data_IF_209476472811
#
_entry.id   IF_209476472811
#
_cell.length_a   1.000
_cell.length_b   1.000
_cell.length_c   1.000
_cell.angle_alpha   90.00
_cell.angle_beta   90.00
_cell.angle_gamma   90.00
#
_symmetry.space_group_name_H-M   'P 1'
#
loop_
_entity.id
_entity.type
_entity.pdbx_description
1 polymer ?
#
# COMPACT_ATOMS: atom_id res chain seq x y z
N UNK A 1 36.81 9.87 7.57
CA UNK A 1 36.11 10.21 8.49
C UNK A 1 35.14 11.27 7.76
N UNK A 2 34.19 10.40 6.59
CA UNK A 2 33.10 11.46 5.92
C UNK A 2 32.22 11.76 6.56
N UNK A 3 31.70 13.08 7.07
CA UNK A 3 30.83 13.96 7.18
C UNK A 3 29.74 14.29 6.23
N UNK A 4 28.53 13.28 6.56
CA UNK A 4 27.17 13.41 6.01
C UNK A 4 26.99 14.96 6.17
N UNK A 5 27.04 15.67 5.21
CA UNK A 5 25.93 16.74 5.37
C UNK A 5 24.46 16.53 5.19
N UNK A 6 23.53 16.38 6.52
CA UNK A 6 21.97 16.19 6.81
C UNK A 6 22.09 17.57 6.36
N UNK A 7 21.05 18.18 5.51
CA UNK A 7 19.93 18.68 5.01
C UNK A 7 20.42 20.01 4.38
N UNK A 8 20.01 19.36 3.15
CA UNK A 8 19.66 20.28 1.98
C UNK A 8 18.85 21.38 1.85
N UNK A 9 17.82 21.34 2.62
CA UNK A 9 16.46 22.22 2.68
C UNK A 9 17.04 23.06 4.29
N UNK A 10 16.65 24.23 3.88
CA UNK A 10 16.70 25.27 4.98
C UNK A 10 15.10 24.94 6.18
N UNK A 11 15.06 24.84 7.44
CA UNK A 11 13.90 25.01 8.24
C UNK A 11 13.11 25.89 7.70
N UNK A 12 11.77 24.92 7.60
CA UNK A 12 10.36 26.00 7.11
C UNK A 12 10.22 26.09 5.55
N UNK A 13 11.28 25.75 5.20
CA UNK A 13 11.08 25.82 3.86
C UNK A 13 10.60 24.34 2.80
N UNK A 14 9.67 24.15 2.01
CA UNK A 14 9.34 23.09 1.11
C UNK A 14 10.37 22.56 0.62
N UNK A 15 10.12 21.26 0.85
CA UNK A 15 11.04 20.18 0.17
C UNK A 15 10.91 20.31 -0.87
N UNK A 16 9.92 20.36 -1.58
CA UNK A 16 9.54 20.47 -3.28
C UNK A 16 8.94 21.77 -3.46
N UNK A 17 9.97 22.39 -4.11
CA UNK A 17 9.56 24.08 -4.04
C UNK A 17 8.38 24.31 -5.20
N UNK A 18 7.68 23.23 -6.23
CA UNK A 18 7.17 23.57 -7.27
C UNK A 18 5.79 22.65 -7.12
N UNK A 19 5.49 22.63 -6.02
CA UNK A 19 4.79 21.88 -5.42
C UNK A 19 3.30 22.19 -4.15
N UNK A 20 2.41 22.87 -4.89
CA UNK A 20 1.32 23.81 -4.11
C UNK A 20 0.90 22.89 -3.02
N UNK A 21 1.16 23.70 -1.78
CA UNK A 21 0.20 23.13 0.13
C UNK A 21 -0.88 22.61 -0.79
N UNK A 22 -1.36 21.58 -0.69
CA UNK A 22 -2.90 21.02 -0.34
C UNK A 22 -3.54 22.22 0.42
N UNK A 23 -5.02 22.31 -0.01
CA UNK A 23 -6.24 23.15 1.23
C UNK A 23 -6.16 21.73 1.50
N UNK A 24 -7.19 22.47 3.51
CA UNK A 24 -7.85 21.49 3.97
C UNK A 24 -8.87 20.40 3.35
N UNK A 25 -9.59 20.93 2.46
CA UNK A 25 -10.46 20.17 1.79
C UNK A 25 -10.61 19.18 0.73
N UNK A 26 -8.76 19.30 0.22
CA UNK A 26 -8.08 18.54 -0.78
C UNK A 26 -7.59 17.43 -0.07
N UNK A 27 -7.54 17.95 1.35
CA UNK A 27 -6.87 16.74 2.32
C UNK A 27 -7.57 15.67 2.75
N UNK A 28 -9.01 16.46 2.96
CA UNK A 28 -9.82 15.56 3.49
C UNK A 28 -10.48 14.59 2.43
N UNK A 29 -10.28 15.43 1.48
CA UNK A 29 -10.97 14.67 0.03
C UNK A 29 -9.96 12.99 -0.59
N UNK A 30 -8.64 13.27 -0.19
CA UNK A 30 -7.26 12.62 -0.40
C UNK A 30 -7.63 11.75 0.55
N UNK A 31 -8.16 11.58 1.80
CA UNK A 31 -8.07 10.91 3.01
C UNK A 31 -9.01 10.42 2.80
N UNK A 32 -10.40 10.56 2.38
CA UNK A 32 -11.63 9.71 2.46
C UNK A 32 -11.50 8.80 1.15
N UNK A 33 -11.28 9.18 0.19
CA UNK A 33 -10.72 8.14 -0.77
C UNK A 33 -10.27 7.28 -0.71
N UNK A 34 -8.70 7.44 -0.15
CA UNK A 34 -7.87 6.18 0.37
C UNK A 34 -8.61 5.71 1.54
N UNK A 35 -9.41 5.84 2.84
CA UNK A 35 -10.18 5.42 3.54
C UNK A 35 -10.99 4.24 2.72
N UNK A 36 -11.19 4.70 1.69
CA UNK A 36 -13.02 4.13 0.88
C UNK A 36 -12.35 2.81 0.51
N UNK A 37 -10.90 3.25 0.10
CA UNK A 37 -10.20 2.33 -0.99
C UNK A 37 -9.60 1.56 -0.21
N UNK A 38 -8.73 1.25 0.93
CA UNK A 38 -8.15 0.66 1.95
C UNK A 38 -9.69 -0.46 2.37
N UNK A 39 -10.60 0.24 2.62
CA UNK A 39 -11.53 -0.87 3.26
C UNK A 39 -12.55 -1.44 1.93
N UNK A 40 -12.34 -1.32 0.80
CA UNK A 40 -12.75 -2.39 -0.10
C UNK A 40 -11.64 -3.34 0.23
N UNK A 41 -10.56 -3.13 -0.58
CA UNK A 41 -9.56 -4.16 0.11
C UNK A 41 -9.32 -4.76 1.29
N UNK A 42 -9.76 -4.19 2.13
CA UNK A 42 -9.70 -5.09 3.84
C UNK A 42 -11.03 -6.15 3.34
N UNK A 43 -12.26 -5.25 2.92
CA UNK A 43 -13.11 -6.71 3.24
C UNK A 43 -12.85 -7.92 2.36
N UNK A 44 -12.37 -7.69 1.12
CA UNK A 44 -11.65 -8.84 -0.08
C UNK A 44 -11.12 -9.54 0.87
N UNK A 45 -9.99 -9.06 1.97
CA UNK A 45 -9.09 -9.80 2.33
C UNK A 45 -9.76 -10.62 3.58
N UNK A 46 -10.90 -9.99 4.41
CA UNK A 46 -11.40 -10.32 5.39
C UNK A 46 -12.03 -12.02 5.20
N UNK A 47 -12.08 -11.63 3.62
CA UNK A 47 -13.43 -12.86 3.29
C UNK A 47 -12.37 -14.10 2.83
N UNK A 48 -11.30 -13.64 2.01
CA UNK A 48 -10.32 -14.84 1.54
C UNK A 48 -8.76 -15.12 2.62
N UNK A 49 -8.47 -14.43 3.51
CA UNK A 49 -7.41 -14.56 4.35
C UNK A 49 -7.58 -16.19 5.02
N UNK A 50 -8.74 -15.96 5.47
CA UNK A 50 -8.82 -17.76 6.62
C UNK A 50 -8.70 -18.32 5.95
N UNK A 51 -8.89 -18.68 4.49
CA UNK A 51 -8.52 -20.02 3.96
C UNK A 51 -7.39 -20.14 3.00
N UNK A 52 -6.64 -18.84 3.31
CA UNK A 52 -5.30 -19.08 2.55
C UNK A 52 -4.47 -18.97 3.28
N UNK A 53 -4.79 -18.50 4.45
CA UNK A 53 -3.88 -18.46 5.81
C UNK A 53 -3.35 -19.86 6.34
N UNK A 54 -4.33 -21.29 5.76
CA UNK A 54 -4.02 -22.12 6.15
C UNK A 54 -2.41 -23.03 5.41
N UNK A 55 -2.80 -22.44 4.01
CA UNK A 55 -1.88 -22.65 3.13
C UNK A 55 -0.55 -21.86 2.71
N UNK A 56 -0.88 -20.83 3.11
CA UNK A 56 0.10 -19.51 2.49
C UNK A 56 0.06 -18.29 3.64
N UNK A 57 0.54 -19.34 4.78
CA UNK A 57 0.62 -18.27 6.70
C UNK A 57 2.35 -17.25 5.69
N UNK A 58 2.36 -16.33 6.27
CA UNK A 58 3.41 -15.32 5.88
C UNK A 58 3.48 -14.94 4.46
N UNK A 59 2.95 -15.15 3.99
CA UNK A 59 3.02 -14.55 2.30
C UNK A 59 2.17 -13.53 2.04
N UNK A 60 2.61 -12.83 0.62
CA UNK A 60 2.04 -11.16 0.48
C UNK A 60 0.59 -11.78 -0.23
N UNK A 61 -0.41 -10.77 -0.30
CA UNK A 61 -1.66 -10.51 -1.35
C UNK A 61 -1.23 -9.04 -1.63
N UNK A 62 -1.60 -9.32 -2.88
CA UNK A 62 -1.54 -7.98 -3.64
C UNK A 62 -3.27 -7.90 -4.18
N UNK A 63 -3.86 -6.99 -3.68
CA UNK A 63 -5.42 -7.22 -4.02
C UNK A 63 -5.82 -6.09 -4.87
N UNK A 64 -6.45 -6.00 -5.92
CA UNK A 64 -6.93 -5.34 -6.84
C UNK A 64 -8.75 -4.89 -6.63
N UNK A 65 -8.70 -3.60 -6.07
CA UNK A 65 -10.28 -3.64 -5.56
C UNK A 65 -11.43 -3.59 -6.44
N UNK A 66 -11.36 -3.32 -7.42
CA UNK A 66 -12.41 -3.25 -7.99
C UNK A 66 -12.89 -4.32 -8.99
N UNK A 67 -12.41 -5.38 -9.52
CA UNK A 67 -12.75 -6.90 -9.65
C UNK A 67 -12.25 -7.35 -8.32
N UNK A 68 -12.11 -7.27 -7.43
CA UNK A 68 -11.66 -8.17 -6.22
C UNK A 68 -10.64 -9.70 -6.13
N UNK A 69 -9.85 -9.18 -7.91
CA UNK A 69 -8.66 -10.65 -8.07
C UNK A 69 -7.81 -9.88 -6.91
N UNK A 70 -6.52 -11.37 -6.66
CA UNK A 70 -5.82 -11.08 -6.03
C UNK A 70 -4.30 -12.15 -6.07
N UNK A 71 -3.43 -11.75 -5.82
CA UNK A 71 -2.61 -12.39 -5.81
C UNK A 71 -1.37 -12.41 -5.16
N UNK A 72 -0.64 -13.88 -5.08
CA UNK A 72 -0.36 -14.39 -3.74
C UNK A 72 1.25 -14.88 -3.84
N UNK A 73 2.42 -14.53 -3.26
CA UNK A 73 3.82 -14.48 -3.44
C UNK A 73 4.65 -14.83 -1.84
N UNK A 74 5.41 -15.62 -1.84
CA UNK A 74 6.04 -15.52 -0.58
C UNK A 74 6.72 -14.05 -0.80
N UNK A 75 7.35 -13.25 -1.74
CA UNK A 75 7.69 -12.25 -2.09
C UNK A 75 7.02 -11.12 -2.22
N UNK A 76 6.75 -9.99 -1.49
CA UNK A 76 5.82 -8.61 -2.01
C UNK A 76 5.95 -8.17 -3.14
N UNK A 77 7.34 -8.12 -4.05
CA UNK A 77 7.21 -7.65 -5.31
C UNK A 77 7.09 -8.65 -6.24
N UNK A 78 7.46 -10.53 -6.34
CA UNK A 78 6.71 -11.20 -6.69
C UNK A 78 5.09 -11.04 -7.13
N UNK A 79 4.44 -10.46 -5.79
CA UNK A 79 3.00 -10.30 -6.04
C UNK A 79 2.53 -9.19 -6.35
N UNK A 80 3.03 -8.54 -6.53
CA UNK A 80 3.01 -6.48 -7.00
C UNK A 80 3.21 -6.96 -8.61
N UNK A 81 4.65 -7.24 -8.72
CA UNK A 81 4.62 -7.74 -10.57
C UNK A 81 3.38 -8.60 -11.19
N UNK A 82 3.36 -9.73 -10.72
CA UNK A 82 1.81 -10.44 -11.19
C UNK A 82 1.00 -9.45 -11.57
N UNK A 83 0.60 -8.92 -10.24
CA UNK A 83 -0.77 -7.85 -10.27
C UNK A 83 -0.39 -6.64 -11.14
N UNK A 84 0.31 -6.01 -11.28
CA UNK A 84 0.96 -5.10 -12.34
C UNK A 84 0.85 -5.53 -13.96
N UNK A 85 1.04 -7.00 -13.94
CA UNK A 85 1.20 -7.24 -15.71
C UNK A 85 -0.26 -7.19 -16.13
N UNK A 86 -0.87 -7.94 -15.28
CA UNK A 86 -2.49 -8.11 -15.58
C UNK A 86 -3.47 -6.32 -15.52
N UNK A 87 -3.46 -5.93 -14.14
CA UNK A 87 -3.79 -4.60 -13.91
C UNK A 87 -2.34 -3.26 -13.33
N UNK A 88 -1.85 -2.77 -14.88
CA UNK A 88 -0.86 -1.90 -15.02
C UNK A 88 -1.32 -0.96 -14.19
N UNK A 89 -2.46 0.00 -14.21
CA UNK A 89 -2.79 1.20 -13.48
C UNK A 89 -3.58 1.46 -12.37
N UNK A 90 -4.34 0.62 -11.91
CA UNK A 90 -5.08 0.46 -10.75
C UNK A 90 -3.82 0.94 -9.43
N UNK A 91 -4.50 1.06 -8.53
CA UNK A 91 -3.83 1.75 -7.08
C UNK A 91 -3.95 0.20 -6.35
N UNK A 92 -3.06 -0.44 -6.42
CA UNK A 92 -3.09 -2.24 -5.45
C UNK A 92 -2.78 -1.97 -4.25
N UNK A 93 -3.67 -2.78 -3.44
CA UNK A 93 -3.19 -2.94 -1.70
C UNK A 93 -2.56 -3.94 -1.43
N UNK A 94 -1.38 -3.73 -0.73
CA UNK A 94 -0.95 -4.89 -0.30
C UNK A 94 -0.48 -5.37 1.09
N UNK A 95 -1.30 -6.82 1.70
CA UNK A 95 -1.15 -7.43 2.87
C UNK A 95 -0.42 -8.57 2.95
N UNK A 96 -0.47 -8.85 4.25
CA UNK A 96 0.41 -10.04 4.68
C UNK A 96 -0.45 -10.73 5.42
N UNK A 97 -0.61 -12.52 4.68
CA UNK A 97 -1.45 -13.34 5.05
C UNK A 97 -1.07 -13.90 6.25
N UNK A 98 -1.01 -12.95 7.35
CA UNK A 98 -1.27 -13.09 8.96
C UNK A 98 -2.43 -12.71 9.72
N UNK A 99 -2.88 -13.01 11.11
CA UNK A 99 -3.57 -12.48 11.67
C UNK A 99 -4.07 -10.89 11.85
N UNK A 100 -2.98 -10.37 11.37
CA UNK A 100 -2.99 -8.74 11.60
C UNK A 100 -3.52 -8.10 10.25
N UNK A 101 -2.86 -9.00 8.88
CA UNK A 101 -2.88 -8.63 7.90
C UNK A 101 -1.61 -7.22 7.70
N UNK A 102 -0.67 -7.14 8.42
CA UNK A 102 0.04 -6.06 8.74
C UNK A 102 1.43 -6.68 7.72
N UNK A 103 1.64 -5.68 6.94
CA UNK A 103 3.38 -6.00 6.48
C UNK A 103 4.27 -5.23 7.60
N UNK A 104 5.04 -6.39 7.82
CA UNK A 104 6.42 -6.11 8.97
C UNK A 104 5.73 -6.37 10.32
N UNK A 105 6.88 -6.51 10.79
CA UNK A 105 6.73 -6.01 12.61
C UNK A 105 6.65 -4.96 13.05
N UNK A 106 5.97 -4.29 13.41
CA UNK A 106 6.22 -3.43 14.53
C UNK A 106 7.13 -3.33 15.68
#
# INVERSE_FOLDING_TARGET
MTRSLHRAVPPRQPIFANLPRRNETEIAQALAENQAFAERCREIFRRVAPDLMEQYRDWYIIIEPNSGEYFIAPDEMAALRQAKEKYPTPDLYAMCLNETGACGRI
#
